data_IF_146265776066
#
_entry.id   IF_146265776066
#
_cell.length_a   1.000
_cell.length_b   1.000
_cell.length_c   1.000
_cell.angle_alpha   90.00
_cell.angle_beta   90.00
_cell.angle_gamma   90.00
#
_symmetry.space_group_name_H-M   'P 1'
#
loop_
_entity.id
_entity.type
_entity.pdbx_description
1 polymer ?
#
# COMPACT_ATOMS: atom_id res chain seq x y z
N UNK A 1 -34.28 4.46 -17.86
CA UNK A 1 -33.42 4.54 -17.07
C UNK A 1 -32.58 3.04 -17.61
N UNK A 2 -31.33 3.43 -17.41
CA UNK A 2 -29.86 2.34 -17.83
C UNK A 2 -30.07 1.68 -16.36
N UNK A 3 -30.38 0.58 -16.01
CA UNK A 3 -30.11 -0.42 -15.30
C UNK A 3 -28.55 0.10 -14.97
N UNK A 4 -28.37 0.25 -13.72
CA UNK A 4 -26.95 0.25 -12.96
C UNK A 4 -26.74 -1.40 -12.12
N UNK A 5 -25.59 -1.59 -13.31
CA UNK A 5 -25.44 -3.07 -13.46
C UNK A 5 -24.19 -2.75 -12.33
N UNK A 6 -24.69 -3.50 -11.29
CA UNK A 6 -22.89 -3.38 -10.03
C UNK A 6 -22.38 -5.10 -10.59
N UNK A 7 -21.19 -4.84 -10.74
CA UNK A 7 -20.73 -6.14 -11.29
C UNK A 7 -20.39 -7.51 -10.02
N UNK A 8 -21.17 -8.23 -10.00
CA UNK A 8 -21.29 -9.27 -9.09
C UNK A 8 -20.00 -10.08 -9.11
N UNK A 9 -19.72 -9.98 -9.97
CA UNK A 9 -18.17 -11.13 -10.37
C UNK A 9 -16.85 -10.60 -9.44
N UNK A 10 -16.93 -8.73 -9.85
CA UNK A 10 -15.89 -8.29 -9.02
C UNK A 10 -16.07 -8.40 -7.16
N UNK A 11 -17.37 -8.76 -7.13
CA UNK A 11 -18.25 -8.80 -5.38
C UNK A 11 -17.41 -10.40 -5.21
N UNK A 12 -17.65 -11.49 -6.08
CA UNK A 12 -17.47 -12.80 -5.68
C UNK A 12 -15.98 -13.10 -5.61
N UNK A 13 -14.87 -12.46 -6.59
CA UNK A 13 -13.81 -12.36 -6.37
C UNK A 13 -12.67 -10.91 -5.96
N UNK A 14 -13.19 -10.17 -5.00
CA UNK A 14 -12.92 -9.01 -4.40
C UNK A 14 -11.48 -9.20 -3.82
N UNK A 15 -11.09 -10.42 -2.63
CA UNK A 15 -9.81 -10.66 -2.19
C UNK A 15 -8.79 -11.10 -3.46
N UNK A 16 -8.50 -12.09 -4.29
CA UNK A 16 -7.54 -12.17 -5.51
C UNK A 16 -7.78 -10.66 -6.05
N UNK A 17 -8.75 -9.84 -6.38
CA UNK A 17 -8.52 -8.88 -6.94
C UNK A 17 -7.62 -7.70 -6.20
N UNK A 18 -7.82 -7.42 -5.49
CA UNK A 18 -7.14 -6.44 -4.54
C UNK A 18 -5.67 -6.93 -4.39
N UNK A 19 -5.71 -8.26 -4.03
CA UNK A 19 -3.96 -8.69 -4.13
C UNK A 19 -3.19 -8.47 -5.21
N UNK A 20 -3.65 -8.99 -6.15
CA UNK A 20 -3.22 -8.71 -8.14
C UNK A 20 -3.09 -6.74 -8.25
N UNK A 21 -3.85 -6.12 -7.49
CA UNK A 21 -3.95 -4.30 -7.77
C UNK A 21 -2.82 -4.26 -6.65
N UNK A 22 -2.52 -4.53 -6.00
CA UNK A 22 -1.38 -4.28 -4.63
C UNK A 22 0.02 -4.91 -5.37
N UNK A 23 -0.02 -5.66 -5.85
CA UNK A 23 1.04 -6.49 -6.55
C UNK A 23 1.26 -5.55 -7.66
N UNK A 24 0.45 -4.94 -8.89
CA UNK A 24 0.60 -4.21 -10.29
C UNK A 24 1.15 -2.72 -9.63
N UNK A 25 0.66 -2.48 -8.24
CA UNK A 25 1.09 -1.01 -7.73
C UNK A 25 2.20 -1.22 -7.40
N UNK A 26 3.10 -1.95 -6.79
CA UNK A 26 4.35 -2.31 -6.13
C UNK A 26 5.29 -2.20 -7.23
N UNK A 27 4.74 -3.20 -8.13
CA UNK A 27 6.17 -2.97 -9.45
C UNK A 27 6.22 -1.71 -9.92
N UNK A 28 4.78 -1.07 -10.55
CA UNK A 28 4.69 0.23 -11.21
C UNK A 28 5.91 1.29 -10.21
N UNK A 29 4.89 1.09 -8.65
CA UNK A 29 6.34 1.99 -8.04
C UNK A 29 7.72 1.43 -7.94
N UNK A 30 8.18 0.06 -8.30
CA UNK A 30 9.84 0.04 -7.79
C UNK A 30 10.36 0.33 -9.97
N UNK A 31 9.44 0.28 -10.80
CA UNK A 31 10.32 0.44 -11.97
C UNK A 31 10.31 1.83 -12.41
N UNK A 32 9.04 2.66 -11.54
CA UNK A 32 9.14 4.18 -11.51
C UNK A 32 10.48 4.96 -10.75
N UNK A 33 10.30 4.34 -9.24
CA UNK A 33 11.08 5.69 -8.47
C UNK A 33 12.68 4.62 -7.90
N UNK A 34 12.65 3.02 -7.93
CA UNK A 34 13.78 2.46 -7.84
C UNK A 34 14.72 1.90 -9.23
N UNK A 35 13.86 2.65 -10.15
CA UNK A 35 13.99 2.20 -12.02
C UNK A 35 14.44 0.45 -11.89
N UNK A 36 13.61 -0.19 -11.45
CA UNK A 36 13.72 -1.67 -11.22
C UNK A 36 12.66 -2.28 -12.10
N UNK A 37 12.51 -3.34 -13.00
CA UNK A 37 11.02 -4.07 -13.12
C UNK A 37 10.76 -3.62 -14.71
N UNK A 38 9.65 -3.80 -15.23
CA UNK A 38 9.15 -3.34 -15.96
C UNK A 38 7.86 -2.12 -16.09
N UNK A 39 7.68 -1.30 -16.57
CA UNK A 39 6.87 -0.23 -16.50
C UNK A 39 6.02 -0.71 -17.27
N UNK A 40 4.50 -0.68 -17.02
CA UNK A 40 3.02 -0.97 -18.12
C UNK A 40 2.07 0.01 -18.00
N UNK A 41 2.09 0.40 -16.93
CA UNK A 41 0.64 1.69 -16.40
C UNK A 41 1.32 3.24 -16.34
N UNK A 42 2.52 3.34 -15.62
CA UNK A 42 2.41 4.33 -14.98
C UNK A 42 3.41 5.37 -16.12
N UNK A 43 3.50 6.62 -16.03
CA UNK A 43 4.51 7.37 -17.57
C UNK A 43 5.67 8.25 -16.51
N UNK A 44 5.60 8.23 -15.66
CA UNK A 44 6.39 9.08 -15.02
C UNK A 44 6.69 8.61 -13.50
N UNK A 45 8.06 9.02 -13.10
CA UNK A 45 8.23 9.15 -11.87
C UNK A 45 7.06 10.22 -10.80
N UNK A 46 6.48 10.99 -11.27
CA UNK A 46 5.65 11.82 -10.73
C UNK A 46 4.36 11.07 -10.76
N UNK A 47 4.09 10.22 -11.33
CA UNK A 47 2.76 9.67 -11.66
C UNK A 47 3.11 8.36 -10.17
N UNK A 48 3.89 7.84 -9.98
CA UNK A 48 4.53 7.05 -8.77
C UNK A 48 4.20 7.27 -7.85
N UNK A 49 4.97 8.81 -7.69
CA UNK A 49 4.88 9.79 -6.59
C UNK A 49 3.08 10.25 -5.81
N UNK A 50 2.74 10.67 -7.12
CA UNK A 50 1.11 10.71 -7.10
C UNK A 50 0.48 9.48 -6.27
N UNK A 51 0.61 8.63 -6.89
CA UNK A 51 0.02 6.71 -6.50
C UNK A 51 0.19 6.70 -5.24
N UNK A 52 1.62 6.81 -4.98
CA UNK A 52 2.10 6.08 -3.59
C UNK A 52 1.43 7.51 -2.60
N UNK A 53 1.09 8.81 -2.75
CA UNK A 53 0.81 9.28 -1.52
C UNK A 53 -0.74 8.99 -1.14
N UNK A 54 -1.62 8.38 -1.99
CA UNK A 54 -2.95 7.96 -2.24
C UNK A 54 -2.92 6.98 -1.63
N UNK A 55 -1.97 5.87 -0.45
CA UNK A 55 -1.28 5.31 0.63
C UNK A 55 -0.70 5.70 1.77
N UNK A 56 -0.62 7.20 1.96
CA UNK A 56 -0.68 7.59 3.08
C UNK A 56 -1.11 7.14 4.30
N UNK A 57 -1.14 7.05 5.14
CA UNK A 57 -1.68 6.66 6.44
C UNK A 57 -1.66 5.31 6.57
N UNK A 58 -2.05 4.56 5.67
CA UNK A 58 -3.16 3.45 5.32
C UNK A 58 -2.03 2.23 6.65
N UNK A 59 -0.55 2.20 6.84
CA UNK A 59 -0.12 1.38 7.88
C UNK A 59 -0.52 2.48 9.47
N UNK A 60 -1.02 3.49 9.73
CA UNK A 60 -0.72 3.91 10.66
C UNK A 60 -2.32 3.37 11.70
N UNK A 61 -2.52 2.96 11.13
CA UNK A 61 -4.21 2.08 11.76
C UNK A 61 -4.38 1.11 11.12
N UNK A 62 -4.65 -0.26 11.67
CA UNK A 62 -3.99 -0.88 12.92
C UNK A 62 -2.67 -2.09 12.43
N UNK A 63 -1.97 -1.72 11.36
CA UNK A 63 -0.92 -2.43 10.73
C UNK A 63 0.08 -2.96 11.54
N UNK A 64 1.34 -1.95 12.06
CA UNK A 64 1.68 -1.93 13.43
C UNK A 64 1.47 -1.17 14.85
N UNK A 65 1.60 -1.94 16.12
CA UNK A 65 2.06 -1.40 17.08
C UNK A 65 2.51 -0.09 17.29
N UNK A 66 2.05 1.05 17.82
CA UNK A 66 3.26 2.32 17.89
C UNK A 66 4.90 1.88 17.84
N UNK A 67 4.89 1.36 18.66
CA UNK A 67 6.48 0.82 18.52
C UNK A 67 7.08 0.62 17.34
N UNK A 68 6.46 -0.41 16.72
CA UNK A 68 7.78 -0.66 15.35
C UNK A 68 7.27 0.33 14.65
N UNK A 69 6.55 1.32 14.11
CA UNK A 69 6.64 2.21 13.50
C UNK A 69 7.54 3.33 13.88
N UNK A 70 8.03 3.30 15.07
CA UNK A 70 9.04 4.46 15.71
C UNK A 70 10.78 4.08 14.75
N UNK A 71 11.05 2.85 15.22
CA UNK A 71 11.55 1.84 14.93
C UNK A 71 11.88 2.42 13.27
N UNK A 72 11.03 2.13 12.38
CA UNK A 72 10.67 1.82 11.17
C UNK A 72 10.90 3.71 10.36
N UNK A 73 10.44 4.46 11.17
CA UNK A 73 10.75 6.14 11.70
C UNK A 73 12.17 6.10 11.22
N UNK A 74 12.55 5.39 12.46
CA UNK A 74 14.43 5.90 12.41
C UNK A 74 15.41 5.36 11.56
N UNK A 75 14.78 4.34 10.85
CA UNK A 75 15.07 3.28 9.68
C UNK A 75 15.02 4.18 8.11
N UNK A 76 13.83 4.90 8.37
CA UNK A 76 13.32 6.04 6.96
C UNK A 76 14.43 6.95 7.01
N UNK A 77 14.76 7.42 8.39
CA UNK A 77 15.51 9.27 8.54
C UNK A 77 17.27 8.45 7.80
N UNK A 78 17.61 7.34 8.44
CA UNK A 78 18.84 6.97 7.93
C UNK A 78 18.98 6.50 6.75
N UNK A 79 17.77 6.23 5.72
CA UNK A 79 18.33 6.14 4.31
C UNK A 79 17.98 7.62 4.04
N UNK A 80 17.45 8.52 4.19
CA UNK A 80 17.45 9.77 4.00
C UNK A 80 19.07 10.36 3.96
N UNK A 81 19.36 10.44 5.27
CA UNK A 81 20.86 10.65 5.50
C UNK A 81 21.76 10.03 4.72
N UNK A 82 21.88 8.90 4.20
CA UNK A 82 22.58 7.78 3.92
C UNK A 82 22.59 8.51 2.55
N UNK A 83 21.55 8.76 1.75
CA UNK A 83 21.23 8.98 0.51
C UNK A 83 21.94 10.85 0.19
N UNK A 84 21.53 12.02 1.26
CA UNK A 84 21.74 13.10 1.18
C UNK A 84 23.25 13.10 1.59
N UNK A 85 23.94 12.61 2.39
CA UNK A 85 25.30 12.52 2.46
C UNK A 85 26.22 11.40 1.48
N UNK A 86 25.91 10.83 1.16
CA UNK A 86 25.94 9.24 -0.06
C UNK A 86 27.23 8.85 0.46
N UNK A 87 26.60 8.36 1.64
CA UNK A 87 27.48 7.38 2.44
C UNK A 87 26.71 5.86 2.78
N UNK A 88 26.67 4.77 2.57
CA UNK A 88 25.80 3.86 2.35
C UNK A 88 26.38 3.10 3.85
N UNK A 89 27.10 3.33 4.71
CA UNK A 89 27.90 2.81 5.71
C UNK A 89 26.51 3.19 6.84
N UNK A 90 25.63 4.00 6.85
CA UNK A 90 24.67 4.15 7.52
C UNK A 90 23.60 3.97 7.32
N UNK A 91 23.59 2.79 5.97
CA UNK A 91 22.91 1.42 6.14
C UNK A 91 22.94 0.59 7.05
N UNK A 92 24.17 0.36 7.93
CA UNK A 92 24.38 -0.69 8.73
C UNK A 92 23.96 -0.49 10.30
N UNK A 93 23.34 -1.01 11.23
CA UNK A 93 22.69 -1.14 12.12
C UNK A 93 23.59 -2.30 13.09
N UNK A 94 24.40 -1.26 14.10
CA UNK A 94 24.99 -2.16 15.26
C UNK A 94 24.03 -1.78 16.43
N UNK A 95 24.95 -3.00 17.24
CA UNK A 95 23.96 -3.36 18.82
C UNK A 95 24.00 -1.78 19.45
N UNK A 96 24.74 -1.36 19.33
CA UNK A 96 24.56 0.14 19.87
C UNK A 96 23.30 1.19 19.60
N UNK A 97 22.88 0.83 18.57
CA UNK A 97 21.40 1.86 17.84
C UNK A 97 20.50 0.79 18.71
N UNK A 98 20.09 -0.24 18.33
CA UNK A 98 18.91 -1.32 19.23
C UNK A 98 18.87 -0.96 20.36
N UNK A 99 20.16 -1.35 21.25
CA UNK A 99 19.79 -1.00 22.26
C UNK A 99 19.32 0.81 22.99
N UNK A 100 19.64 1.65 21.95
CA UNK A 100 19.53 2.94 22.31
C UNK A 100 17.49 2.96 21.87
N UNK A 101 17.86 2.49 20.76
CA UNK A 101 15.82 2.17 20.02
C UNK A 101 15.15 1.78 21.52
N UNK A 102 15.63 0.07 22.26
CA UNK A 102 14.79 -0.34 22.84
C UNK A 102 14.65 0.96 24.22
N UNK A 103 15.71 1.68 24.67
CA UNK A 103 15.63 2.81 25.80
C UNK A 103 14.55 3.85 25.18
N UNK A 104 14.98 4.73 24.16
CA UNK A 104 14.24 5.53 23.42
C UNK A 104 12.86 5.52 23.43
N UNK A 105 12.25 4.35 22.46
CA UNK A 105 11.17 3.76 22.37
C UNK A 105 10.37 3.05 23.86
N UNK A 106 10.80 3.39 24.63
CA UNK A 106 10.14 2.04 26.27
C UNK A 106 9.86 1.10 25.53
N UNK A 107 10.62 0.21 24.96
CA UNK A 107 10.33 -1.14 24.41
C UNK A 107 11.22 -1.90 25.85
N UNK A 108 10.02 -3.05 25.90
CA UNK A 108 10.46 -3.81 27.00
C UNK A 108 12.28 -4.59 26.71
N UNK A 109 12.66 -5.48 27.62
CA UNK A 109 14.03 -5.79 27.56
C UNK A 109 14.92 -6.34 26.32
N UNK A 110 16.24 -6.89 25.99
CA UNK A 110 16.66 -7.05 24.63
C UNK A 110 15.83 -8.43 24.14
N UNK A 111 15.45 -9.07 25.03
CA UNK A 111 14.85 -10.05 24.11
C UNK A 111 13.29 -9.55 23.42
N UNK A 112 12.97 -8.75 23.71
CA UNK A 112 11.15 -8.66 22.80
C UNK A 112 11.86 -7.36 22.17
N UNK A 113 13.03 -6.62 21.68
CA UNK A 113 13.55 -5.56 20.90
C UNK A 113 13.33 -6.59 20.06
N UNK A 114 13.68 -7.99 19.74
CA UNK A 114 13.43 -8.83 18.40
C UNK A 114 12.25 -9.28 17.96
N UNK A 115 11.33 -8.67 18.76
CA UNK A 115 9.76 -9.16 18.20
C UNK A 115 9.55 -8.11 17.29
N UNK A 116 9.79 -6.56 17.49
CA UNK A 116 9.60 -5.62 16.86
C UNK A 116 10.18 -5.51 15.43
N UNK A 117 11.74 -5.97 15.69
CA UNK A 117 12.48 -6.11 14.40
C UNK A 117 12.15 -7.17 13.38
N UNK A 118 11.71 -8.10 14.00
CA UNK A 118 11.18 -9.22 13.32
C UNK A 118 10.89 -9.33 11.93
N UNK A 119 9.46 -8.14 12.06
CA UNK A 119 8.70 -7.92 10.80
C UNK A 119 9.22 -7.24 9.64
N UNK A 120 10.45 -6.77 10.45
CA UNK A 120 11.25 -5.66 9.50
C UNK A 120 12.07 -6.70 8.60
N UNK A 121 12.87 -7.69 9.26
CA UNK A 121 13.49 -8.52 8.44
C UNK A 121 12.69 -9.31 7.21
N UNK A 122 11.26 -10.19 7.90
CA UNK A 122 10.07 -10.67 7.20
C UNK A 122 9.83 -9.97 5.91
N UNK A 123 9.79 -8.33 5.83
CA UNK A 123 9.49 -7.70 4.57
C UNK A 123 10.51 -7.29 4.16
N UNK A 124 11.84 -7.67 4.63
CA UNK A 124 13.16 -7.70 3.97
C UNK A 124 13.46 -6.25 4.03
N UNK A 125 13.25 -5.07 4.59
CA UNK A 125 12.80 -3.46 5.05
C UNK A 125 14.40 -3.69 5.74
N UNK A 126 14.69 -4.47 6.91
CA UNK A 126 16.55 -5.47 7.26
C UNK A 126 16.66 -6.40 6.92
N UNK A 127 17.51 -6.65 6.75
CA UNK A 127 18.67 -7.84 6.44
C UNK A 127 19.75 -7.82 7.24
N UNK A 128 19.76 -9.77 7.79
CA UNK A 128 21.11 -9.85 8.08
C UNK A 128 22.81 -8.80 7.45
N UNK A 129 23.14 -8.03 8.64
CA UNK A 129 24.44 -7.51 8.20
C UNK A 129 25.38 -8.80 7.29
N UNK A 130 26.38 -8.06 6.64
CA UNK A 130 27.47 -8.73 5.69
C UNK A 130 28.74 -8.60 6.50
N UNK A 131 28.76 -7.42 7.48
CA UNK A 131 29.92 -7.27 8.43
C UNK A 131 29.65 -7.50 9.65
N UNK A 132 30.39 -8.04 10.13
CA UNK A 132 30.67 -8.53 11.06
C UNK A 132 30.55 -7.59 13.16
N UNK A 133 30.81 -6.60 12.50
CA UNK A 133 30.36 -5.25 13.82
C UNK A 133 29.04 -4.35 13.78
N UNK A 134 28.00 -5.05 12.84
CA UNK A 134 26.96 -4.72 12.65
C UNK A 134 26.23 -6.08 12.77
N UNK A 135 24.67 -5.67 12.75
CA UNK A 135 23.74 -6.47 13.48
C UNK A 135 22.89 -6.88 12.12
N UNK A 136 22.68 -5.83 11.76
CA UNK A 136 21.38 -5.84 10.68
C UNK A 136 22.26 -4.41 9.88
N UNK A 137 21.37 -4.32 8.71
CA UNK A 137 21.89 -3.16 7.32
C UNK A 137 20.27 -3.01 6.87
N UNK A 138 19.73 -2.07 6.50
CA UNK A 138 18.75 -2.13 5.50
C UNK A 138 19.16 -2.31 3.97
N UNK A 139 17.75 -2.98 3.65
CA UNK A 139 17.59 -3.53 1.91
C UNK A 139 17.96 -2.93 1.23
N UNK A 140 18.91 -2.93 0.17
CA UNK A 140 19.14 -2.23 -0.66
C UNK A 140 18.25 -1.58 -1.48
N UNK A 141 16.79 -2.74 -1.79
CA UNK A 141 15.46 -2.41 -2.47
C UNK A 141 14.67 -1.53 -1.98
N UNK A 142 14.26 -1.67 -0.81
CA UNK A 142 13.87 -0.59 0.33
C UNK A 142 14.70 0.79 0.10
N UNK A 143 15.85 0.94 0.63
CA UNK A 143 16.56 2.23 0.13
C UNK A 143 16.61 2.86 -0.52
N UNK A 144 16.40 2.14 -1.87
CA UNK A 144 16.33 2.93 -3.43
C UNK A 144 15.09 3.53 -3.34
N UNK A 145 13.90 2.88 -2.49
CA UNK A 145 12.37 3.76 -3.06
C UNK A 145 12.47 4.35 -1.96
N UNK A 146 12.78 4.70 -0.84
CA UNK A 146 12.57 5.66 0.28
C UNK A 146 13.81 6.53 0.27
N UNK A 147 15.28 6.11 0.22
CA UNK A 147 15.96 7.30 0.38
C UNK A 147 15.86 8.49 -0.26
N UNK A 148 15.52 8.83 -1.61
CA UNK A 148 15.45 9.99 -2.43
C UNK A 148 14.90 10.68 -1.83
N UNK A 149 13.71 10.22 -1.41
CA UNK A 149 12.66 11.21 -0.50
C UNK A 149 13.14 11.30 0.91
N UNK A 150 13.19 10.24 1.73
CA UNK A 150 13.92 10.45 2.79
C UNK A 150 14.56 11.75 3.17
N UNK A 151 15.46 11.34 2.31
CA UNK A 151 16.73 13.07 2.63
C UNK A 151 16.08 14.36 2.49
N UNK A 152 14.69 14.79 2.37
CA UNK A 152 14.12 16.06 2.89
C UNK A 152 13.69 15.68 4.50
N UNK A 153 13.77 14.92 4.99
CA UNK A 153 13.80 14.63 6.30
C UNK A 153 14.99 15.09 7.32
N UNK A 154 16.25 14.77 6.27
CA UNK A 154 17.43 15.49 6.74
C UNK A 154 17.85 16.74 6.72
N UNK A 155 17.20 17.55 5.67
CA UNK A 155 17.49 19.15 4.85
C UNK A 155 16.59 19.72 5.89
N UNK A 156 16.70 20.95 5.98
CA UNK A 156 16.19 21.98 6.00
C UNK A 156 15.12 22.33 4.50
N UNK A 157 13.82 21.88 4.42
CA UNK A 157 12.91 22.57 3.52
C UNK A 157 11.79 23.00 3.28
N UNK A 158 11.25 23.51 2.80
CA UNK A 158 10.08 24.10 2.51
C UNK A 158 9.05 23.20 3.38
N UNK A 159 8.20 23.91 4.24
CA UNK A 159 7.13 22.43 5.29
C UNK A 159 5.88 22.49 4.18
N UNK A 160 5.66 22.69 3.27
CA UNK A 160 4.48 22.05 2.04
C UNK A 160 5.79 20.60 1.49
N UNK A 161 6.98 21.25 0.92
CA UNK A 161 7.57 19.99 0.09
C UNK A 161 7.97 18.93 1.66
N UNK A 162 8.33 19.03 2.70
CA UNK A 162 8.28 18.64 3.67
C UNK A 162 7.24 17.18 3.77
N UNK A 163 5.72 18.23 3.78
CA UNK A 163 4.71 17.06 3.61
C UNK A 163 3.87 16.78 2.65
N UNK A 164 4.70 16.97 1.09
CA UNK A 164 4.17 15.83 0.35
C UNK A 164 5.07 15.09 0.37
N UNK A 165 6.41 15.20 0.79
CA UNK A 165 7.53 14.43 0.52
C UNK A 165 7.47 13.53 1.59
N UNK A 166 6.76 13.58 2.49
CA UNK A 166 6.04 12.38 3.93
C UNK A 166 5.23 11.98 3.33
N UNK A 167 4.02 12.36 2.63
CA UNK A 167 2.98 11.54 2.24
C UNK A 167 3.49 10.45 1.77
N UNK A 168 4.19 10.75 0.51
CA UNK A 168 4.97 9.75 -0.28
C UNK A 168 5.57 9.30 -0.14
N UNK A 169 6.48 8.85 0.85
CA UNK A 169 7.18 8.12 1.81
C UNK A 169 6.43 6.89 2.46
N UNK A 170 5.51 7.87 3.40
CA UNK A 170 4.41 6.68 3.70
C UNK A 170 3.27 5.82 2.88
N UNK A 171 3.68 6.79 2.56
CA UNK A 171 2.51 5.57 1.11
C UNK A 171 3.27 4.51 0.30
N UNK A 172 4.96 5.13 0.12
CA UNK A 172 5.71 3.59 -0.48
C UNK A 172 6.15 2.57 0.79
N UNK A 173 5.77 3.01 1.84
CA UNK A 173 6.03 2.31 2.76
C UNK A 173 4.97 1.33 2.88
N UNK A 174 3.80 2.04 2.80
CA UNK A 174 2.32 1.30 3.12
C UNK A 174 2.01 0.30 1.94
N UNK A 175 2.44 0.49 0.79
CA UNK A 175 2.14 -0.49 -0.74
C UNK A 175 3.48 -1.26 -0.26
N UNK A 176 4.62 -1.01 -0.07
CA UNK A 176 5.96 -2.20 0.18
C UNK A 176 5.47 -3.01 1.37
N UNK A 177 4.63 -2.93 2.70
CA UNK A 177 3.97 -3.72 3.38
C UNK A 177 3.12 -4.41 2.85
N UNK A 178 2.56 -3.33 2.62
CA UNK A 178 1.20 -4.43 1.99
C UNK A 178 1.14 -5.55 1.16
N UNK A 179 1.74 -4.86 -0.23
CA UNK A 179 2.35 -5.73 -1.32
C UNK A 179 3.11 -7.27 -0.74
N UNK A 180 4.47 -6.88 -0.01
CA UNK A 180 5.57 -8.09 0.68
C UNK A 180 4.41 -8.78 1.41
N UNK A 181 3.36 -8.81 2.13
CA UNK A 181 2.49 -9.19 3.11
C UNK A 181 1.58 -10.35 2.18
N UNK A 182 1.07 -9.88 0.60
CA UNK A 182 0.65 -10.50 -0.04
C UNK A 182 1.35 -11.44 -0.66
N UNK A 183 2.53 -11.14 -0.92
CA UNK A 183 3.90 -12.13 -1.45
C UNK A 183 4.15 -13.14 -0.96
N UNK A 184 3.93 -12.92 0.63
CA UNK A 184 4.56 -13.87 1.57
C UNK A 184 3.72 -15.06 2.45
N UNK A 185 2.55 -14.79 1.78
CA UNK A 185 1.49 -16.01 1.79
C UNK A 185 1.60 -17.29 1.50
N UNK A 186 3.05 -17.76 1.62
CA UNK A 186 3.83 -18.79 1.92
C UNK A 186 3.94 -19.25 3.50
N UNK A 187 3.49 -18.97 4.15
CA UNK A 187 3.43 -19.15 5.53
C UNK A 187 2.33 -19.16 6.23
N UNK A 188 1.16 -19.20 5.80
CA UNK A 188 0.09 -20.31 6.56
C UNK A 188 -0.67 -18.65 7.53
N UNK A 189 -0.14 -17.67 7.60
CA UNK A 189 -0.91 -16.72 8.22
C UNK A 189 -1.41 -15.75 6.99
N UNK A 190 -3.01 -15.44 6.81
CA UNK A 190 -3.09 -14.62 5.57
C UNK A 190 -2.74 -13.26 5.92
N UNK A 191 -2.28 -12.09 4.96
CA UNK A 191 -1.85 -11.16 4.94
C UNK A 191 -3.43 -10.63 4.92
N UNK A 192 -3.30 -9.82 6.35
CA UNK A 192 -5.14 -9.18 6.84
C UNK A 192 -4.58 -7.62 6.21
N UNK A 193 -4.83 -7.70 5.10
CA UNK A 193 -5.60 -6.41 4.56
C UNK A 193 -6.13 -5.72 5.22
N UNK A 194 -6.23 -4.04 5.69
CA UNK A 194 -7.33 -3.75 6.39
C UNK A 194 -8.69 -4.04 5.79
N UNK A 195 -10.09 -3.82 6.41
CA UNK A 195 -10.94 -3.48 5.77
C UNK A 195 -11.10 -2.12 5.00
N UNK A 196 -10.93 -1.33 5.47
CA UNK A 196 -11.17 -0.18 5.03
C UNK A 196 -10.26 0.03 3.25
N UNK A 197 -9.23 -0.51 2.98
CA UNK A 197 -8.24 -0.30 2.41
C UNK A 197 -9.45 -1.68 1.01
N UNK A 198 -9.46 -2.65 1.51
CA UNK A 198 -10.06 -4.08 0.83
C UNK A 198 -11.51 -3.38 0.02
N UNK A 199 -12.14 -2.46 1.23
CA UNK A 199 -13.47 -2.19 0.62
C UNK A 199 -13.50 -1.17 -0.14
N UNK A 200 -12.47 -0.09 0.30
CA UNK A 200 -12.38 0.99 -0.77
C UNK A 200 -12.08 0.46 -2.61
N UNK A 201 -11.33 -0.39 -2.48
CA UNK A 201 -10.77 -1.15 -3.47
C UNK A 201 -12.44 -1.85 -4.22
N UNK A 202 -13.18 -2.27 -3.43
CA UNK A 202 -14.18 -3.17 -3.90
C UNK A 202 -15.39 -2.06 -4.22
N UNK A 203 -15.46 -1.32 -3.96
CA UNK A 203 -16.35 -0.25 -4.10
C UNK A 203 -15.81 0.18 -5.61
N UNK A 204 -14.44 0.37 -5.89
CA UNK A 204 -13.85 0.99 -7.08
C UNK A 204 -14.16 0.01 -8.24
N UNK A 205 -13.77 -1.65 -7.83
CA UNK A 205 -13.72 -2.38 -8.67
C UNK A 205 -15.47 -2.82 -8.78
N UNK A 206 -16.43 -2.88 -8.59
CA UNK A 206 -17.67 -2.80 -8.43
C UNK A 206 -18.59 -2.33 -9.48
N UNK A 207 -17.55 -0.99 -9.96
CA UNK A 207 -17.87 -0.76 -11.52
C UNK A 207 -16.67 -0.46 -12.43
N UNK A 208 -16.50 -2.01 -12.63
CA UNK A 208 -15.90 -2.36 -13.41
C UNK A 208 -16.96 -2.96 -14.05
N UNK A 209 -16.13 -2.87 -15.56
CA UNK A 209 -16.87 -2.94 -16.94
C UNK A 209 -16.26 -4.09 -17.86
N UNK A 210 -16.83 -5.35 -18.09
CA UNK A 210 -16.14 -5.82 -19.18
C UNK A 210 -16.82 -5.35 -20.30
N UNK A 211 -16.01 -4.46 -21.21
CA UNK A 211 -16.27 -4.38 -22.50
C UNK A 211 -15.66 -5.05 -23.45
N UNK A 212 -16.03 -5.13 -24.92
CA UNK A 212 -15.96 -6.44 -25.76
C UNK A 212 -14.54 -6.98 -26.14
N UNK A 213 -13.53 -6.00 -25.36
CA UNK A 213 -12.35 -6.23 -25.58
C UNK A 213 -11.13 -5.98 -24.04
N UNK A 214 -12.33 -4.90 -23.34
CA UNK A 214 -11.22 -4.69 -22.77
C UNK A 214 -11.93 -4.51 -20.76
N UNK A 215 -11.19 -4.41 -19.61
CA UNK A 215 -11.20 -4.18 -18.74
C UNK A 215 -11.28 -2.55 -18.44
N UNK A 216 -12.53 -2.01 -18.37
CA UNK A 216 -12.73 -0.24 -17.93
C UNK A 216 -13.38 -0.50 -16.76
N UNK A 217 -12.60 0.62 -15.48
CA UNK A 217 -13.78 0.79 -14.44
C UNK A 217 -14.50 2.06 -14.53
N UNK A 218 -15.82 2.51 -14.56
CA UNK A 218 -16.41 3.60 -14.44
C UNK A 218 -15.75 4.62 -13.53
N UNK A 219 -15.84 5.57 -14.14
CA UNK A 219 -14.66 7.06 -13.81
C UNK A 219 -15.88 7.56 -12.62
N UNK A 220 -17.17 7.12 -12.19
CA UNK A 220 -18.25 7.22 -11.18
C UNK A 220 -18.28 6.05 -10.47
N UNK A 221 -18.34 6.55 -8.86
CA UNK A 221 -18.73 5.13 -8.16
C UNK A 221 -20.23 5.63 -7.67
N UNK A 222 -21.13 5.62 -8.35
CA UNK A 222 -22.67 5.74 -8.28
C UNK A 222 -23.28 5.27 -6.97
N UNK A 223 -23.88 6.06 -6.16
CA UNK A 223 -24.91 6.07 -5.04
C UNK A 223 -25.33 4.32 -5.13
N UNK A 224 -26.19 4.52 -5.82
CA UNK A 224 -26.91 2.94 -6.05
C UNK A 224 -26.14 1.70 -6.20
N UNK A 225 -24.94 1.93 -6.69
CA UNK A 225 -23.80 0.61 -6.43
C UNK A 225 -23.62 0.39 -5.10
N UNK A 226 -23.18 1.49 -4.67
CA UNK A 226 -22.49 2.00 -3.05
C UNK A 226 -23.71 1.09 -2.32
N UNK A 227 -25.16 1.49 -2.26
CA UNK A 227 -26.23 0.78 -1.78
C UNK A 227 -26.08 -1.01 -2.12
N UNK A 228 -25.84 -0.70 -3.34
CA UNK A 228 -26.00 -2.60 -3.62
C UNK A 228 -25.14 -3.85 -2.65
N UNK A 229 -23.78 -3.01 -2.76
CA UNK A 229 -22.87 -3.79 -2.23
C UNK A 229 -22.71 -3.29 -0.96
N UNK A 230 -23.28 -2.58 -0.37
CA UNK A 230 -23.89 -2.54 1.00
C UNK A 230 -24.65 -3.47 1.73
N UNK A 231 -25.98 -3.78 0.91
CA UNK A 231 -26.96 -4.83 0.55
C UNK A 231 -25.94 -6.27 0.75
N UNK A 232 -25.05 -6.52 -0.36
CA UNK A 232 -24.40 -7.85 -0.50
C UNK A 232 -23.47 -8.08 1.00
N UNK A 233 -23.21 -7.29 1.59
CA UNK A 233 -22.19 -7.52 2.71
C UNK A 233 -23.45 -7.62 4.14
N UNK A 234 -24.29 -7.10 4.18
CA UNK A 234 -25.26 -6.64 5.12
C UNK A 234 -25.95 -8.32 5.55
N UNK A 235 -26.46 -8.54 4.24
CA UNK A 235 -27.26 -9.21 4.07
C UNK A 235 -27.02 -10.67 3.17
N UNK A 236 -25.94 -10.52 2.25
CA UNK A 236 -25.85 -11.94 1.97
C UNK A 236 -25.07 -12.52 2.35
N UNK A 237 -24.10 -11.29 3.13
CA UNK A 237 -22.51 -11.87 3.54
C UNK A 237 -23.11 -12.19 5.91
N UNK A 238 -24.09 -11.62 5.84
CA UNK A 238 -24.41 -11.93 7.49
C UNK A 238 -23.60 -10.82 8.20
N UNK A 239 -23.01 -9.80 7.68
CA UNK A 239 -22.08 -8.87 8.47
C UNK A 239 -23.28 -7.82 9.04
N UNK A 240 -22.53 -7.81 10.74
CA UNK A 240 -23.46 -7.10 11.45
C UNK A 240 -23.73 -5.59 11.30
N UNK A 241 -24.59 -4.84 10.98
CA UNK A 241 -24.81 -3.97 10.58
C UNK A 241 -24.44 -2.71 10.77
N UNK A 242 -23.96 -2.20 12.16
CA UNK A 242 -22.93 -1.46 12.84
C UNK A 242 -21.55 -1.79 12.54
N UNK A 243 -21.41 -2.65 12.39
CA UNK A 243 -19.70 -3.14 12.09
C UNK A 243 -19.91 -2.64 10.49
N UNK A 244 -20.92 -2.95 9.88
CA UNK A 244 -20.45 -2.47 7.96
C UNK A 244 -20.28 -1.27 8.26
N UNK A 245 -21.55 -0.44 8.93
CA UNK A 245 -21.64 1.30 8.82
C UNK A 245 -19.93 1.75 9.17
N UNK A 246 -19.63 1.16 10.34
CA UNK A 246 -18.11 1.54 10.86
C UNK A 246 -17.07 1.33 9.62
N UNK A 247 -17.18 0.20 9.00
CA UNK A 247 -16.16 0.25 8.26
C UNK A 247 -16.50 0.87 7.14
N UNK A 248 -18.02 1.32 6.02
CA UNK A 248 -17.90 1.95 5.26
C UNK A 248 -17.02 3.38 5.34
N UNK A 249 -17.75 3.91 6.47
CA UNK A 249 -17.00 5.42 7.05
C UNK A 249 -15.67 5.45 6.75
N UNK A 250 -14.89 4.55 7.44
CA UNK A 250 -13.47 4.48 7.33
C UNK A 250 -13.08 4.09 5.95
N UNK A 251 -13.83 3.35 5.21
CA UNK A 251 -13.90 3.57 3.90
C UNK A 251 -13.74 4.75 2.64
N UNK A 252 -14.48 5.02 2.81
CA UNK A 252 -14.92 6.86 2.64
C UNK A 252 -13.96 7.86 2.99
N UNK A 253 -13.37 7.91 4.40
CA UNK A 253 -13.04 8.77 4.96
C UNK A 253 -11.55 8.65 4.15
N UNK A 254 -11.18 7.57 4.05
CA UNK A 254 -9.69 6.93 3.48
C UNK A 254 -10.05 7.41 2.03
N UNK A 255 -10.68 7.23 1.48
CA UNK A 255 -10.86 7.67 -0.25
C UNK A 255 -10.66 9.31 -0.66
N UNK A 256 -11.27 9.72 0.40
CA UNK A 256 -11.39 11.76 0.68
C UNK A 256 -10.21 11.76 1.11
N UNK A 257 -9.36 11.26 2.33
CA UNK A 257 -8.57 11.95 2.57
C UNK A 257 -7.05 11.86 1.73
N UNK A 258 -7.12 10.52 0.84
CA UNK A 258 -5.80 9.90 -0.14
C UNK A 258 -6.28 10.39 -1.08
N UNK A 259 -6.89 11.19 -2.10
CA UNK A 259 -7.45 11.82 -2.85
C UNK A 259 -7.75 10.87 -4.55
N UNK A 260 -8.60 9.86 -3.67
CA UNK A 260 -8.85 8.71 -4.09
C UNK A 260 -10.47 9.02 -5.29
N UNK A 261 -11.22 9.89 -4.68
CA UNK A 261 -12.06 10.60 -5.06
C UNK A 261 -11.49 12.06 -5.33
N UNK A 262 -11.86 11.80 -6.47
CA UNK A 262 -11.40 13.72 -6.88
C UNK A 262 -12.69 14.97 -7.11
N UNK A 263 -13.82 14.41 -6.72
CA UNK A 263 -15.05 15.31 -7.13
C UNK A 263 -15.95 14.73 -6.94
N UNK A 264 -17.34 15.19 -6.13
CA UNK A 264 -18.77 14.94 -6.07
C UNK A 264 -19.31 15.35 -7.22
N UNK A 265 -20.36 14.54 -8.19
CA UNK A 265 -21.03 14.48 -8.89
C UNK A 265 -22.50 14.35 -8.61
N UNK A 266 -23.55 14.81 -9.68
CA UNK A 266 -25.06 14.49 -9.18
C UNK A 266 -25.34 12.83 -8.90
N UNK A 267 -24.83 12.08 -9.43
CA UNK A 267 -24.40 10.83 -9.73
C UNK A 267 -23.86 9.79 -8.66
N UNK A 268 -23.27 10.55 -8.08
CA UNK A 268 -21.98 10.02 -7.00
C UNK A 268 -20.54 10.50 -6.95
N UNK A 269 -19.39 9.83 -7.32
CA UNK A 269 -18.13 10.56 -6.16
C UNK A 269 -17.03 10.34 -7.77
N UNK A 270 -16.78 11.19 -8.10
CA UNK A 270 -15.63 10.93 -9.55
C UNK A 270 -14.48 10.63 -8.70
N UNK A 271 -13.33 9.64 -9.15
CA UNK A 271 -12.72 8.21 -8.68
C UNK A 271 -11.59 8.81 -9.87
N UNK A 272 -10.40 9.21 -9.12
CA UNK A 272 -9.14 9.22 -9.80
C UNK A 272 -8.42 8.35 -10.91
N UNK A 273 -7.87 9.54 -12.01
CA UNK A 273 -7.58 8.35 -13.39
C UNK A 273 -6.32 7.25 -12.95
N UNK A 274 -5.33 7.64 -12.49
CA UNK A 274 -4.24 7.06 -11.50
C UNK A 274 -4.62 5.54 -10.96
N UNK A 275 -5.56 6.16 -10.03
CA UNK A 275 -5.90 4.96 -9.07
C UNK A 275 -7.17 4.08 -10.11
N UNK A 276 -7.70 4.05 -11.07
CA UNK A 276 -8.57 3.71 -11.58
C UNK A 276 -7.68 2.52 -12.67
N UNK A 277 -6.65 3.61 -13.56
CA UNK A 277 -5.53 2.86 -14.53
C UNK A 277 -4.99 1.59 -13.64
N UNK A 278 -4.50 1.96 -12.40
CA UNK A 278 -4.06 0.50 -11.54
C UNK A 278 -4.91 -0.43 -10.94
N UNK A 279 -5.94 0.04 -10.68
CA UNK A 279 -6.70 -0.99 -10.46
C UNK A 279 -7.63 -1.58 -11.65
N UNK A 280 -7.39 -1.42 -13.04
CA UNK A 280 -7.86 -2.05 -13.97
C UNK A 280 -6.51 -3.24 -14.30
N UNK A 281 -5.64 -2.42 -13.86
CA UNK A 281 -4.01 -3.69 -15.03
C UNK A 281 -3.51 -4.42 -13.84
N UNK A 282 -4.44 -4.34 -12.06
CA UNK A 282 -4.65 -5.25 -11.39
C UNK A 282 -5.40 -6.82 -11.64
N UNK A 283 -6.78 -5.73 -12.20
CA UNK A 283 -7.76 -6.87 -12.66
C UNK A 283 -7.58 -7.23 -14.23
N UNK A 284 -6.43 -7.12 -15.09
CA UNK A 284 -5.97 -7.30 -15.86
C UNK A 284 -5.02 -8.49 -15.86
N UNK A 285 -4.21 -8.30 -14.88
CA UNK A 285 -3.22 -9.57 -14.67
C UNK A 285 -3.53 -10.80 -13.75
N UNK A 286 -5.14 -10.78 -12.97
CA UNK A 286 -5.40 -11.59 -12.36
C UNK A 286 -6.30 -12.39 -13.50
N UNK A 287 -7.12 -11.69 -14.46
CA UNK A 287 -7.70 -12.78 -15.94
C UNK A 287 -6.58 -13.56 -16.58
N UNK A 288 -5.57 -12.73 -17.06
CA UNK A 288 -4.58 -12.82 -17.69
C UNK A 288 -3.97 -14.53 -16.74
N UNK A 289 -3.68 -14.57 -15.72
CA UNK A 289 -2.85 -15.72 -14.61
C UNK A 289 -4.24 -16.53 -15.00
N UNK A 290 -5.56 -16.35 -14.46
CA UNK A 290 -6.40 -17.08 -14.97
C UNK A 290 -6.50 -18.21 -16.34
N UNK A 291 -6.38 -17.56 -17.13
CA UNK A 291 -6.13 -18.19 -18.84
C UNK A 291 -5.15 -18.94 -18.65
N UNK A 292 -4.23 -18.63 -18.18
CA UNK A 292 -2.69 -19.19 -18.36
C UNK A 292 -3.01 -20.68 -17.58
N UNK A 293 -3.55 -20.59 -16.58
CA UNK A 293 -3.70 -21.93 -15.91
C UNK A 293 -4.56 -22.33 -16.81
N UNK A 294 -5.74 -21.55 -17.41
CA UNK A 294 -6.83 -23.06 -18.01
C UNK A 294 -6.26 -23.18 -19.01
N UNK A 295 -5.06 -22.76 -19.77
CA UNK A 295 -4.48 -22.55 -21.30
C UNK A 295 -3.78 -24.15 -21.18
N UNK A 296 -3.01 -24.31 -19.51
CA UNK A 296 -1.84 -25.21 -19.70
C UNK A 296 -2.56 -26.39 -19.11
N UNK A 297 -3.61 -26.74 -19.47
CA UNK A 297 -4.36 -28.27 -19.55
C UNK A 297 -4.65 -28.40 -20.62
#
# INVERSE_FOLDING_TARGET
MTEVKVNKWALKYYRPLTNEVMLAIMDEVKAHIAGSGNKTVLSSRDEAYALASRFDGVLYRPFFKQRPMRILGAIIDRCGEAHNEKVLERLYIGKEFIDQWGQVFKIPPEDVIKEYITPLLRLHILKPSDRPEYLYRVGMEFFHLVGPLAQFRAALVDPEKYREMRAVVNGILSIYVVAHAVKSKIHGESARIPWFLRLSMLYTLSGLEPRVAQIRIRDILELERINYVDKYFVHEKGLPVELWRSIREEAFEFMDRNKVIEDVTSEGYKLNDIWIRMHEEGVRRYVQRLLRRYRGF
#
